data_IF_157594785411
#
_entry.id   IF_157594785411
#
_cell.length_a   1.000
_cell.length_b   1.000
_cell.length_c   1.000
_cell.angle_alpha   90.00
_cell.angle_beta   90.00
_cell.angle_gamma   90.00
#
_symmetry.space_group_name_H-M   'P 1'
#
loop_
_entity.id
_entity.type
_entity.pdbx_description
1 polymer ?
#
# COMPACT_ATOMS: atom_id res chain seq x y z
N UNK A 1 19.65 -27.84 -31.26
CA UNK A 1 19.11 -27.48 -30.68
C UNK A 1 19.96 -27.95 -29.48
N UNK A 2 20.52 -27.01 -28.66
CA UNK A 2 21.09 -26.86 -26.92
C UNK A 2 20.25 -28.06 -26.02
N UNK A 3 20.37 -29.13 -25.84
CA UNK A 3 19.51 -29.53 -24.49
C UNK A 3 19.60 -28.80 -23.35
N UNK A 4 18.65 -28.56 -22.94
CA UNK A 4 18.13 -27.59 -21.76
C UNK A 4 19.03 -27.80 -20.45
N UNK A 5 19.83 -27.49 -19.92
CA UNK A 5 20.75 -27.47 -19.01
C UNK A 5 19.91 -27.75 -17.68
N UNK A 6 20.28 -28.91 -16.97
CA UNK A 6 20.07 -30.07 -15.87
C UNK A 6 21.29 -29.87 -14.57
N UNK A 7 20.28 -29.49 -13.44
CA UNK A 7 21.00 -29.13 -12.33
C UNK A 7 21.06 -30.17 -11.11
N UNK A 8 22.10 -30.84 -11.11
CA UNK A 8 22.28 -31.80 -9.73
C UNK A 8 21.87 -31.32 -8.63
N UNK A 9 21.13 -31.70 -8.07
CA UNK A 9 20.42 -30.99 -6.42
C UNK A 9 20.46 -31.88 -5.04
N UNK A 10 20.90 -33.39 -5.60
CA UNK A 10 21.41 -34.70 -4.53
C UNK A 10 20.29 -35.89 -4.15
N UNK A 11 20.58 -36.54 -3.11
CA UNK A 11 19.94 -37.81 -3.10
C UNK A 11 18.62 -37.76 -3.18
N UNK A 12 17.99 -38.35 -3.22
CA UNK A 12 16.31 -38.18 -3.19
C UNK A 12 16.33 -38.63 -1.63
N UNK A 13 17.04 -39.55 -1.56
CA UNK A 13 17.29 -40.12 0.64
C UNK A 13 17.07 -38.83 1.22
N UNK A 14 17.71 -37.76 0.97
CA UNK A 14 18.38 -36.68 2.03
C UNK A 14 16.91 -36.21 2.49
N UNK A 15 16.17 -35.98 1.06
CA UNK A 15 14.60 -35.50 1.58
C UNK A 15 13.54 -35.78 2.35
N UNK A 16 13.60 -35.61 3.58
CA UNK A 16 12.14 -36.25 3.95
C UNK A 16 10.88 -35.66 3.70
N UNK A 17 9.71 -35.61 3.86
CA UNK A 17 8.41 -34.98 3.18
C UNK A 17 8.39 -33.63 3.83
N UNK A 18 7.93 -32.74 2.82
CA UNK A 18 7.80 -30.88 3.64
C UNK A 18 9.26 -30.55 3.54
N UNK A 19 10.12 -31.51 3.23
CA UNK A 19 11.78 -30.90 3.19
C UNK A 19 12.23 -29.93 1.95
N UNK A 20 12.60 -29.04 2.13
CA UNK A 20 13.40 -27.90 1.02
C UNK A 20 14.70 -27.63 0.80
N UNK A 21 14.99 -27.12 -0.40
CA UNK A 21 16.70 -27.03 -0.59
C UNK A 21 16.83 -25.86 -2.04
N UNK A 22 17.49 -25.22 -1.90
CA UNK A 22 17.73 -24.31 -2.53
C UNK A 22 18.49 -24.65 -3.71
N UNK A 23 18.35 -23.93 -4.97
CA UNK A 23 19.53 -24.86 -5.72
C UNK A 23 19.83 -23.49 -6.82
N UNK A 24 20.89 -23.21 -7.10
CA UNK A 24 21.48 -22.80 -7.91
C UNK A 24 21.69 -22.45 -9.51
N UNK A 25 20.78 -22.80 -10.43
CA UNK A 25 20.63 -22.88 -11.79
C UNK A 25 20.75 -21.78 -12.60
N UNK A 26 22.02 -21.62 -13.40
CA UNK A 26 22.42 -20.06 -13.71
C UNK A 26 22.46 -19.29 -12.90
N UNK A 27 21.79 -18.24 -13.28
CA UNK A 27 21.34 -17.33 -13.04
C UNK A 27 20.24 -17.18 -11.48
N UNK A 28 19.38 -18.27 -12.01
CA UNK A 28 17.85 -18.26 -11.15
C UNK A 28 18.79 -19.01 -9.81
N UNK A 29 18.01 -18.68 -8.73
CA UNK A 29 17.76 -19.21 -7.24
C UNK A 29 16.47 -20.14 -7.40
N UNK A 30 15.86 -21.61 -7.58
CA UNK A 30 14.89 -22.17 -7.33
C UNK A 30 15.28 -23.20 -6.24
N UNK A 31 13.64 -23.07 -6.08
CA UNK A 31 12.90 -23.72 -4.49
C UNK A 31 12.69 -25.02 -4.82
N UNK A 32 13.41 -26.53 -4.59
CA UNK A 32 13.46 -27.61 -4.51
C UNK A 32 12.37 -27.84 -3.13
N UNK A 33 11.28 -28.65 -3.06
CA UNK A 33 10.39 -29.19 -2.24
C UNK A 33 10.36 -30.50 -2.64
N UNK A 34 10.29 -30.98 -1.37
CA UNK A 34 9.34 -32.56 -1.37
C UNK A 34 8.08 -32.55 -1.33
N UNK A 35 7.17 -32.95 -1.05
CA UNK A 35 6.11 -33.25 -0.97
C UNK A 35 5.27 -34.51 -1.17
N UNK A 36 4.71 -34.99 0.30
CA UNK A 36 4.55 -36.30 -0.02
C UNK A 36 5.58 -37.18 -0.51
N UNK A 37 5.47 -37.90 -2.24
CA UNK A 37 6.16 -39.07 -2.82
C UNK A 37 6.81 -38.21 -4.04
N UNK A 38 6.27 -36.69 -4.14
CA UNK A 38 6.51 -36.05 -5.39
C UNK A 38 7.34 -34.64 -4.61
N UNK A 39 8.16 -34.12 -6.33
CA UNK A 39 9.23 -33.38 -5.79
C UNK A 39 8.67 -32.00 -6.81
N UNK A 40 8.70 -31.55 -6.50
CA UNK A 40 8.28 -29.95 -7.20
C UNK A 40 9.62 -28.56 -7.19
N UNK A 41 9.71 -28.20 -8.09
CA UNK A 41 10.37 -26.89 -8.32
C UNK A 41 9.57 -25.73 -8.60
N UNK A 42 10.00 -24.48 -8.08
CA UNK A 42 9.67 -23.01 -8.37
C UNK A 42 10.78 -22.34 -8.39
N UNK A 43 10.40 -21.13 -8.90
CA UNK A 43 11.02 -19.81 -8.99
C UNK A 43 11.45 -19.59 -7.60
N UNK A 44 12.35 -19.47 -6.37
CA UNK A 44 12.62 -19.14 -5.31
C UNK A 44 12.10 -17.83 -5.34
N UNK A 45 12.17 -16.68 -6.21
CA UNK A 45 11.41 -15.48 -6.06
C UNK A 45 9.63 -15.42 -6.13
N UNK A 46 8.78 -15.22 -5.12
CA UNK A 46 7.67 -15.20 -5.55
C UNK A 46 6.85 -13.89 -6.73
N UNK A 47 6.25 -14.39 -7.14
CA UNK A 47 5.34 -13.60 -8.38
C UNK A 47 5.18 -12.64 -8.07
N UNK A 48 4.73 -12.03 -6.37
CA UNK A 48 4.20 -10.76 -5.97
C UNK A 48 5.39 -9.52 -5.86
N UNK A 49 6.12 -9.81 -5.05
CA UNK A 49 7.29 -8.90 -4.88
C UNK A 49 8.97 -9.63 -4.97
N UNK A 50 8.82 -11.04 -5.47
CA UNK A 50 10.03 -11.62 -4.99
C UNK A 50 10.77 -12.05 -4.05
N UNK A 51 9.60 -12.32 -2.90
CA UNK A 51 9.93 -12.85 -1.64
C UNK A 51 10.33 -14.20 -1.99
N UNK A 52 11.59 -15.20 -0.77
CA UNK A 52 12.11 -16.20 -0.78
C UNK A 52 10.99 -17.38 -0.37
N UNK A 53 10.53 -17.80 -1.47
CA UNK A 53 9.29 -18.96 -1.03
C UNK A 53 9.92 -20.78 -0.80
N UNK A 54 11.39 -20.49 -0.53
CA UNK A 54 11.71 -21.91 0.21
C UNK A 54 11.93 -21.30 1.77
N UNK A 55 11.80 -20.03 2.42
CA UNK A 55 10.94 -19.92 3.67
C UNK A 55 9.31 -20.23 3.84
N UNK A 56 8.61 -20.52 2.62
CA UNK A 56 7.54 -20.72 3.16
C UNK A 56 6.69 -21.79 3.48
N UNK A 57 5.59 -22.17 4.50
CA UNK A 57 4.95 -22.90 4.75
C UNK A 57 4.21 -23.43 3.52
N UNK A 58 4.42 -25.27 3.73
CA UNK A 58 3.22 -25.66 2.54
C UNK A 58 1.60 -25.81 3.30
N UNK A 59 0.98 -24.87 2.76
CA UNK A 59 -0.46 -25.89 2.94
C UNK A 59 -0.83 -26.48 1.52
N UNK A 60 -2.02 -27.71 2.51
CA UNK A 60 -2.85 -27.78 1.39
C UNK A 60 -4.38 -27.33 1.04
N UNK A 61 -3.90 -26.53 -0.28
CA UNK A 61 -5.36 -26.19 -0.68
C UNK A 61 -5.93 -26.58 -1.73
N UNK A 62 -7.47 -27.23 -1.98
CA UNK A 62 -7.97 -27.80 -3.37
C UNK A 62 -7.43 -28.52 -4.17
N UNK A 63 -6.75 -29.77 -2.88
CA UNK A 63 -6.02 -30.71 -3.41
C UNK A 63 -4.46 -30.31 -3.95
N UNK A 64 -4.13 -28.97 -3.91
CA UNK A 64 -2.53 -28.68 -4.25
C UNK A 64 -1.97 -28.51 -3.13
N UNK A 65 -0.63 -28.95 -3.29
CA UNK A 65 0.32 -28.05 -2.33
C UNK A 65 0.67 -26.70 -2.61
N UNK A 66 0.60 -25.75 -1.41
CA UNK A 66 0.37 -24.75 -1.91
C UNK A 66 1.62 -24.26 -0.89
N UNK A 67 2.82 -23.61 -1.59
CA UNK A 67 3.73 -22.86 -0.77
C UNK A 67 2.87 -21.71 -0.15
N UNK A 68 3.28 -20.93 1.03
CA UNK A 68 2.84 -19.80 1.53
C UNK A 68 3.98 -18.23 1.43
N UNK A 69 3.80 -17.46 0.93
CA UNK A 69 5.29 -16.51 0.51
C UNK A 69 5.17 -15.92 2.03
N UNK A 70 6.20 -15.76 2.56
CA UNK A 70 6.53 -15.31 4.10
C UNK A 70 6.60 -13.93 4.30
N UNK A 71 6.29 -13.40 2.90
CA UNK A 71 6.01 -11.44 3.00
C UNK A 71 4.25 -11.36 2.78
N UNK A 72 3.74 -11.90 2.42
CA UNK A 72 2.64 -11.16 1.76
C UNK A 72 1.95 -12.69 1.96
N UNK A 73 1.88 -13.95 2.47
CA UNK A 73 0.77 -14.60 2.97
C UNK A 73 0.11 -15.27 1.43
N UNK A 74 0.67 -15.00 0.11
CA UNK A 74 -0.04 -15.88 -0.86
C UNK A 74 0.26 -17.16 -1.29
N UNK A 75 -0.53 -17.49 -1.64
CA UNK A 75 -0.54 -19.07 -1.51
C UNK A 75 -0.52 -19.88 -3.02
N UNK A 76 0.70 -20.22 -2.94
CA UNK A 76 1.30 -20.60 -4.69
C UNK A 76 1.09 -22.07 -4.43
N UNK A 77 0.33 -22.86 -6.07
CA UNK A 77 0.63 -24.04 -6.41
C UNK A 77 1.96 -24.45 -6.52
N UNK A 78 2.45 -25.48 -5.81
CA UNK A 78 3.84 -25.83 -6.08
C UNK A 78 3.79 -27.11 -7.63
N UNK A 79 2.92 -27.54 -8.15
CA UNK A 79 2.92 -28.37 -9.61
C UNK A 79 2.31 -27.49 -10.49
N UNK A 80 1.49 -26.53 -10.13
CA UNK A 80 0.62 -25.63 -11.46
C UNK A 80 1.84 -24.11 -11.48
N UNK A 81 1.95 -23.69 -10.43
CA UNK A 81 2.20 -21.95 -10.04
C UNK A 81 1.18 -21.38 -9.87
N UNK A 82 0.33 -21.42 -9.87
CA UNK A 82 -1.13 -20.61 -9.78
C UNK A 82 -1.17 -19.96 -8.21
N UNK A 83 -1.36 -19.10 -8.01
CA UNK A 83 -2.12 -17.94 -7.03
C UNK A 83 -3.49 -18.58 -6.55
N UNK A 84 -3.49 -19.06 -5.54
CA UNK A 84 -5.03 -19.65 -5.11
C UNK A 84 -4.96 -18.52 -4.05
N UNK A 85 -6.40 -18.20 -3.77
CA UNK A 85 -7.33 -17.43 -2.50
C UNK A 85 -8.33 -17.61 -2.39
N UNK A 86 -9.03 -17.82 -0.60
CA UNK A 86 -10.16 -17.97 -0.51
C UNK A 86 -11.14 -16.62 -1.08
N UNK A 87 -11.98 -16.50 -1.51
CA UNK A 87 -13.07 -15.48 -2.76
C UNK A 87 -13.77 -15.82 -0.93
N UNK A 88 -13.64 -13.68 -0.85
CA UNK A 88 -14.80 -13.70 0.46
C UNK A 88 -16.55 -13.65 -0.34
N UNK A 89 -17.34 -14.44 0.01
CA UNK A 89 -18.43 -14.11 -0.22
C UNK A 89 -19.34 -13.38 0.23
N UNK A 90 -20.50 -12.89 -0.90
CA UNK A 90 -21.11 -11.40 -0.22
C UNK A 90 -22.60 -11.99 0.32
N UNK A 91 -23.89 -11.47 1.08
CA UNK A 91 -25.05 -11.63 1.04
C UNK A 91 -25.38 -10.64 -0.18
N UNK A 92 -26.74 -11.00 -0.27
CA UNK A 92 -27.20 -10.04 -1.18
C UNK A 92 -27.11 -8.07 -0.46
N UNK A 93 -27.00 -8.10 0.75
CA UNK A 93 -26.92 -6.92 1.60
C UNK A 93 -25.64 -6.24 1.45
N UNK A 94 -24.62 -6.84 0.88
CA UNK A 94 -23.42 -6.23 0.70
C UNK A 94 -22.47 -6.64 1.74
N UNK A 95 -23.01 -7.65 2.79
CA UNK A 95 -21.68 -8.18 4.11
C UNK A 95 -21.63 -9.37 3.74
N UNK A 96 -20.19 -9.48 4.52
CA UNK A 96 -19.53 -11.17 4.32
C UNK A 96 -20.07 -11.91 5.06
N UNK A 97 -20.66 -13.05 3.85
CA UNK A 97 -21.36 -13.94 4.44
C UNK A 97 -20.66 -15.08 5.22
N UNK A 98 -20.50 -14.93 6.34
CA UNK A 98 -19.49 -15.97 7.29
C UNK A 98 -19.95 -17.31 7.23
N UNK A 99 -21.62 -17.26 7.13
CA UNK A 99 -21.95 -18.99 6.93
C UNK A 99 -21.96 -19.48 5.37
N UNK A 100 -21.39 -18.78 4.60
CA UNK A 100 -20.98 -19.40 2.81
C UNK A 100 -20.05 -20.43 3.28
N UNK A 101 -19.94 -21.02 2.21
CA UNK A 101 -19.12 -22.27 2.01
C UNK A 101 -17.40 -21.42 1.49
N UNK A 102 -16.26 -21.81 1.71
CA UNK A 102 -15.10 -21.53 1.59
C UNK A 102 -14.54 -21.47 -0.17
N UNK A 103 -14.61 -20.80 -0.47
CA UNK A 103 -14.24 -21.01 -2.01
C UNK A 103 -13.17 -21.06 -2.49
N UNK A 104 -12.44 -21.48 -3.02
CA UNK A 104 -11.00 -21.35 -3.45
C UNK A 104 -11.26 -21.03 -4.92
N UNK A 105 -10.65 -19.68 -5.08
CA UNK A 105 -10.66 -18.95 -6.68
C UNK A 105 -9.21 -18.78 -7.39
N UNK A 106 -8.57 -19.30 -8.19
CA UNK A 106 -7.12 -19.32 -8.62
C UNK A 106 -6.69 -17.52 -9.40
N UNK A 107 -5.84 -17.30 -9.24
CA UNK A 107 -5.69 -15.76 -10.27
C UNK A 107 -4.46 -16.24 -11.53
N UNK A 108 -4.83 -17.49 -11.67
CA UNK A 108 -4.26 -18.03 -12.44
C UNK A 108 -2.83 -18.44 -12.72
N UNK A 109 -1.78 -18.60 -13.81
CA UNK A 109 -0.22 -18.87 -13.43
C UNK A 109 0.60 -18.10 -13.03
N UNK A 110 1.03 -17.61 -12.12
CA UNK A 110 1.82 -16.65 -12.32
C UNK A 110 3.28 -16.85 -11.68
N UNK A 111 3.24 -18.05 -10.65
CA UNK A 111 4.97 -18.69 -10.70
C UNK A 111 5.41 -19.35 -11.73
N UNK A 112 6.25 -19.67 -11.75
CA UNK A 112 7.41 -20.52 -12.79
C UNK A 112 7.52 -21.78 -12.23
N UNK A 113 7.33 -23.05 -12.55
CA UNK A 113 7.70 -24.07 -12.28
C UNK A 113 8.51 -24.49 -13.16
N UNK A 114 9.63 -25.34 -12.06
CA UNK A 114 10.76 -25.88 -13.15
C UNK A 114 10.13 -27.71 -13.23
N UNK A 115 10.59 -28.24 -14.26
CA UNK A 115 10.99 -29.59 -14.30
C UNK A 115 11.96 -30.51 -13.27
N UNK A 116 11.07 -31.45 -12.07
CA UNK A 116 11.97 -32.10 -11.64
C UNK A 116 12.17 -33.61 -11.90
N UNK A 117 13.12 -34.41 -11.94
CA UNK A 117 13.55 -35.18 -12.19
C UNK A 117 14.18 -36.41 -11.87
N UNK A 118 13.74 -37.67 -10.90
CA UNK A 118 14.43 -38.40 -10.51
C UNK A 118 15.59 -39.58 -11.39
N UNK A 119 16.54 -39.69 -11.12
CA UNK A 119 17.25 -40.52 -11.74
C UNK A 119 18.12 -41.40 -11.08
N UNK A 120 18.64 -42.69 -10.78
CA UNK A 120 19.03 -43.47 -10.04
C UNK A 120 19.49 -43.37 -8.36
N UNK A 121 18.35 -42.54 -7.90
CA UNK A 121 18.02 -41.79 -6.86
C UNK A 121 18.29 -40.67 -6.43
N UNK A 122 19.23 -39.81 -7.22
CA UNK A 122 19.26 -38.73 -7.80
C UNK A 122 18.90 -37.38 -8.26
N UNK A 123 18.45 -36.38 -7.51
CA UNK A 123 17.21 -35.45 -8.05
C UNK A 123 18.01 -34.52 -8.75
N UNK A 124 17.08 -34.67 -10.04
CA UNK A 124 17.63 -32.94 -10.77
C UNK A 124 16.38 -32.10 -11.20
N UNK A 125 16.88 -30.76 -11.57
CA UNK A 125 16.32 -29.65 -12.25
C UNK A 125 16.71 -29.10 -13.22
N UNK A 126 15.65 -29.33 -14.40
CA UNK A 126 15.79 -28.83 -15.68
C UNK A 126 14.56 -27.53 -15.41
N UNK A 127 15.45 -26.63 -16.04
CA UNK A 127 14.85 -25.11 -16.14
C UNK A 127 13.56 -25.04 -17.23
N UNK A 128 12.66 -24.53 -16.89
CA UNK A 128 11.41 -24.42 -17.44
C UNK A 128 10.77 -23.14 -18.15
N UNK A 129 11.91 -22.79 -18.57
CA UNK A 129 11.59 -20.89 -19.43
C UNK A 129 11.46 -21.07 -20.61
N UNK A 130 11.20 -21.56 -21.71
CA UNK A 130 10.85 -21.88 -22.71
C UNK A 130 9.34 -21.05 -23.31
N UNK A 131 8.23 -21.36 -22.47
CA UNK A 131 6.83 -20.48 -22.47
C UNK A 131 6.73 -19.45 -22.35
N UNK A 132 5.57 -18.64 -22.52
CA UNK A 132 5.15 -17.06 -21.94
C UNK A 132 6.23 -16.84 -20.90
N UNK A 133 6.37 -15.34 -21.24
CA UNK A 133 6.80 -14.92 -19.51
C UNK A 133 5.48 -14.48 -18.56
N UNK A 134 5.92 -14.87 -16.79
CA UNK A 134 5.06 -15.42 -16.23
C UNK A 134 5.80 -13.81 -15.23
N UNK A 135 4.78 -13.38 -14.05
CA UNK A 135 5.08 -12.08 -12.97
C UNK A 135 6.57 -12.35 -12.77
N UNK A 136 6.43 -14.02 -11.83
CA UNK A 136 7.47 -14.46 -11.17
C UNK A 136 9.21 -14.16 -11.98
N UNK A 137 8.30 -14.34 -13.46
CA UNK A 137 10.00 -13.93 -13.77
C UNK A 137 11.17 -12.24 -14.12
N UNK A 138 10.00 -11.66 -13.85
CA UNK A 138 10.68 -9.96 -13.33
C UNK A 138 11.51 -10.28 -12.13
N UNK A 139 11.16 -10.88 -10.82
CA UNK A 139 11.45 -11.47 -9.95
C UNK A 139 12.94 -12.35 -9.99
N UNK A 140 12.52 -13.27 -11.04
CA UNK A 140 13.58 -14.23 -10.84
C UNK A 140 14.89 -14.38 -11.72
N UNK A 141 15.24 -12.91 -12.36
CA UNK A 141 15.74 -12.61 -13.18
C UNK A 141 16.83 -11.23 -12.73
N UNK A 142 16.27 -11.06 -11.08
CA UNK A 142 17.44 -9.81 -10.40
C UNK A 142 17.94 -10.50 -9.81
N UNK A 143 19.42 -9.74 -9.80
CA UNK A 143 20.39 -10.35 -8.81
C UNK A 143 20.54 -10.80 -7.55
N UNK A 144 19.92 -9.75 -7.26
CA UNK A 144 19.46 -9.90 -5.28
C UNK A 144 18.68 -11.00 -4.98
N UNK A 145 17.72 -11.67 -6.32
CA UNK A 145 16.83 -12.26 -5.73
C UNK A 145 17.48 -14.01 -5.81
N UNK A 146 18.56 -13.62 -6.41
CA UNK A 146 19.75 -14.89 -6.64
C UNK A 146 20.83 -14.38 -6.17
N UNK A 147 21.31 -13.99 -5.31
CA UNK A 147 22.27 -14.04 -3.80
C UNK A 147 22.60 -15.06 -3.14
N UNK A 148 21.77 -15.91 -2.75
CA UNK A 148 21.81 -16.85 -1.79
C UNK A 148 22.53 -18.35 -2.68
N UNK A 149 23.30 -18.71 -1.94
CA UNK A 149 24.11 -20.13 -2.71
C UNK A 149 23.31 -21.17 -2.94
N UNK A 150 23.55 -22.38 -3.37
CA UNK A 150 23.11 -23.47 -3.40
C UNK A 150 23.76 -23.76 -2.17
N UNK A 151 22.28 -24.53 -1.56
CA UNK A 151 22.49 -25.53 -0.22
C UNK A 151 22.99 -26.61 -0.42
N UNK A 152 23.23 -27.24 0.49
CA UNK A 152 24.02 -28.53 0.16
C UNK A 152 23.43 -29.63 0.60
N UNK A 153 22.52 -29.54 1.49
CA UNK A 153 21.60 -30.54 2.43
C UNK A 153 20.09 -29.77 2.48
N UNK A 154 19.00 -30.39 2.26
CA UNK A 154 17.75 -30.24 2.51
C UNK A 154 17.16 -29.15 3.87
N UNK A 155 16.82 -28.78 4.22
CA UNK A 155 16.41 -28.33 5.00
C UNK A 155 14.77 -28.86 5.50
N UNK A 156 14.83 -29.70 6.95
CA UNK A 156 13.92 -30.38 7.62
C UNK A 156 12.29 -29.42 7.75
N UNK A 157 11.42 -29.51 7.97
CA UNK A 157 10.27 -28.69 8.40
C UNK A 157 10.28 -29.48 9.57
N UNK A 158 10.40 -28.12 10.39
CA UNK A 158 10.79 -28.34 12.14
C UNK A 158 9.26 -27.48 12.74
N UNK A 159 8.60 -28.01 13.15
CA UNK A 159 6.65 -28.59 13.57
C UNK A 159 7.34 -27.02 14.93
N UNK A 160 8.22 -26.24 15.55
CA UNK A 160 8.27 -25.50 16.29
C UNK A 160 9.08 -24.39 15.88
N UNK A 161 9.12 -23.16 15.54
CA UNK A 161 9.56 -21.88 16.38
C UNK A 161 9.51 -21.34 17.28
N UNK A 162 10.43 -22.07 18.32
CA UNK A 162 11.47 -21.36 18.90
C UNK A 162 13.04 -20.47 18.57
N UNK A 163 12.57 -19.21 19.12
CA UNK A 163 14.06 -18.59 18.79
C UNK A 163 15.21 -19.38 19.63
N UNK A 164 15.74 -20.66 18.77
CA UNK A 164 16.92 -20.81 19.11
C UNK A 164 17.77 -20.95 17.53
N UNK A 165 19.34 -19.94 17.47
CA UNK A 165 19.88 -20.25 16.63
C UNK A 165 20.54 -21.55 16.00
N UNK A 166 20.41 -22.06 14.87
CA UNK A 166 21.07 -23.25 14.68
C UNK A 166 22.35 -22.45 13.97
N UNK A 167 23.67 -22.63 14.81
CA UNK A 167 24.66 -22.18 13.65
C UNK A 167 25.26 -22.89 12.58
N UNK A 168 25.44 -21.45 11.79
CA UNK A 168 25.86 -21.37 10.69
C UNK A 168 25.25 -20.90 8.81
N UNK A 169 24.26 -20.66 9.12
CA UNK A 169 23.36 -20.12 8.04
C UNK A 169 22.02 -18.84 8.89
N UNK A 170 22.52 -17.66 8.60
CA UNK A 170 21.34 -16.58 8.62
C UNK A 170 20.09 -16.51 7.75
N UNK A 171 19.43 -17.77 7.48
CA UNK A 171 18.14 -17.53 6.88
C UNK A 171 17.44 -16.74 6.71
N UNK A 172 17.16 -16.32 7.97
CA UNK A 172 15.88 -15.06 8.20
C UNK A 172 16.51 -13.95 8.03
N UNK A 173 17.92 -13.49 8.21
CA UNK A 173 18.42 -12.16 7.73
C UNK A 173 18.52 -11.78 6.12
N UNK A 174 18.52 -12.42 5.45
CA UNK A 174 18.98 -12.85 3.35
C UNK A 174 17.19 -12.09 2.97
N UNK A 175 15.99 -12.64 3.90
CA UNK A 175 14.55 -12.26 3.00
C UNK A 175 14.40 -11.17 3.41
N UNK A 176 14.89 -10.36 4.83
CA UNK A 176 14.87 -8.82 5.06
C UNK A 176 15.72 -8.11 4.34
N UNK A 177 16.90 -8.55 3.63
CA UNK A 177 17.74 -7.80 3.02
C UNK A 177 17.57 -7.80 1.58
N UNK A 178 16.59 -8.81 1.18
CA UNK A 178 16.39 -9.31 -0.28
C UNK A 178 14.84 -8.08 -0.73
N UNK A 179 13.82 -8.63 0.11
CA UNK A 179 12.85 -7.64 0.41
C UNK A 179 13.30 -5.90 0.21
N UNK A 180 14.59 -5.01 1.02
CA UNK A 180 14.57 -4.13 0.82
C UNK A 180 15.37 -3.63 -0.31
N UNK A 181 16.16 -4.93 -1.09
CA UNK A 181 17.51 -3.92 -2.19
C UNK A 181 15.99 -4.34 -4.37
N UNK A 182 15.14 -5.01 -3.42
CA UNK A 182 14.43 -6.09 -4.40
C UNK A 182 13.84 -4.38 -4.80
N UNK A 183 13.11 -3.98 -3.92
CA UNK A 183 12.15 -2.99 -3.99
C UNK A 183 13.56 -1.61 -4.51
N UNK A 184 14.26 -1.88 -4.41
CA UNK A 184 15.80 -0.71 -4.72
C UNK A 184 16.39 -0.52 -6.10
N UNK A 185 16.08 -2.00 -7.00
CA UNK A 185 16.63 -2.13 -7.73
C UNK A 185 15.37 -2.14 -9.21
N UNK A 186 14.09 -1.86 -9.04
CA UNK A 186 13.35 -1.45 -9.34
C UNK A 186 13.33 0.44 -10.17
N UNK A 187 13.93 0.75 -9.68
CA UNK A 187 14.02 2.63 -9.56
C UNK A 187 15.61 2.25 -10.20
N UNK A 188 16.30 2.09 -11.18
CA UNK A 188 16.96 2.80 -12.20
C UNK A 188 16.50 3.89 -13.03
N UNK A 189 17.40 5.26 -12.23
CA UNK A 189 17.40 6.19 -13.32
C UNK A 189 17.95 7.21 -12.83
N UNK A 190 18.81 7.24 -11.70
CA UNK A 190 20.13 7.93 -11.25
C UNK A 190 21.34 7.68 -10.21
N UNK A 191 22.40 8.08 -10.78
CA UNK A 191 23.29 7.31 -10.29
C UNK A 191 23.67 8.23 -8.71
N UNK A 192 23.55 7.38 -8.02
CA UNK A 192 23.87 7.75 -6.91
C UNK A 192 24.98 7.54 -6.25
N UNK A 193 25.95 8.81 -5.97
CA UNK A 193 26.64 9.28 -5.32
C UNK A 193 26.58 8.47 -3.70
N UNK A 194 27.69 8.09 -2.78
CA UNK A 194 27.48 7.53 -1.53
C UNK A 194 27.42 8.89 -0.79
N UNK A 195 27.07 9.25 0.13
CA UNK A 195 26.88 10.05 1.36
C UNK A 195 26.53 9.70 2.73
N UNK A 196 27.89 9.70 3.52
CA UNK A 196 27.60 9.71 4.71
C UNK A 196 26.13 9.57 5.36
N UNK A 197 26.03 8.76 6.66
CA UNK A 197 25.05 8.44 7.48
C UNK A 197 24.55 10.25 8.53
N UNK A 198 25.63 10.65 8.40
CA UNK A 198 25.80 11.66 9.36
C UNK A 198 24.74 12.72 9.04
N UNK A 199 24.46 13.04 7.99
CA UNK A 199 23.84 14.48 7.94
C UNK A 199 22.38 14.64 7.73
N UNK A 200 21.43 13.24 7.62
CA UNK A 200 20.01 13.70 7.71
C UNK A 200 19.21 14.00 8.41
N UNK A 201 18.25 15.30 7.71
CA UNK A 201 17.08 16.11 8.62
C UNK A 201 16.35 15.09 9.34
N UNK A 202 16.36 15.34 10.63
CA UNK A 202 15.78 15.31 12.07
C UNK A 202 14.94 16.39 12.31
N UNK A 203 13.36 16.16 12.84
CA UNK A 203 12.09 16.69 12.74
C UNK A 203 11.94 16.47 14.00
N UNK A 204 11.57 17.53 15.09
CA UNK A 204 11.44 17.63 15.87
C UNK A 204 9.77 18.61 16.00
N UNK A 205 8.78 17.24 16.67
CA UNK A 205 7.17 17.88 17.14
C UNK A 205 7.49 18.45 18.25
N UNK A 206 6.77 19.70 18.11
CA UNK A 206 6.79 20.91 18.91
C UNK A 206 5.71 21.41 19.32
N UNK A 207 4.22 20.79 19.00
CA UNK A 207 2.83 21.25 19.43
C UNK A 207 2.48 20.10 18.56
N UNK A 208 1.23 19.81 19.39
CA UNK A 208 0.21 18.63 18.94
C UNK A 208 -1.28 19.31 19.71
N UNK A 209 -2.11 19.51 18.41
CA UNK A 209 -3.50 19.64 18.78
C UNK A 209 -4.62 19.19 18.57
N UNK A 210 -6.22 18.88 19.53
CA UNK A 210 -7.03 18.41 18.96
C UNK A 210 -7.28 18.96 17.32
N UNK A 211 -8.28 17.69 16.19
CA UNK A 211 -8.36 18.01 15.73
C UNK A 211 -9.86 17.75 15.56
N UNK A 212 -10.21 16.56 15.64
CA UNK A 212 -11.63 16.17 16.18
C UNK A 212 -11.56 14.68 16.87
N UNK A 213 -12.47 13.61 16.97
CA UNK A 213 -12.93 12.57 17.65
C UNK A 213 -11.49 11.39 17.55
N UNK A 214 -10.60 11.65 17.64
CA UNK A 214 -9.53 10.68 18.27
C UNK A 214 -8.27 11.02 16.98
N UNK A 215 -8.02 11.81 16.35
CA UNK A 215 -7.41 12.62 15.69
C UNK A 215 -6.74 14.11 16.31
N UNK A 216 -5.72 14.30 15.90
CA UNK A 216 -5.12 15.35 16.19
C UNK A 216 -3.84 15.63 15.07
N UNK A 217 -3.86 17.08 15.07
CA UNK A 217 -2.43 17.57 14.52
C UNK A 217 -1.07 17.59 15.33
N UNK A 218 -0.19 17.78 14.65
CA UNK A 218 1.36 17.46 14.76
C UNK A 218 1.86 18.37 14.10
N UNK A 219 2.94 19.24 14.67
CA UNK A 219 3.65 20.49 14.36
C UNK A 219 5.08 20.24 14.14
N UNK A 220 5.77 20.15 13.10
CA UNK A 220 7.24 19.78 13.10
C UNK A 220 7.98 20.68 12.74
N UNK A 221 9.16 20.76 13.61
CA UNK A 221 10.35 21.83 12.95
C UNK A 221 11.59 20.94 12.54
N UNK A 222 12.67 21.70 12.09
CA UNK A 222 13.86 20.72 11.65
C UNK A 222 14.54 21.22 12.70
N UNK A 223 15.25 20.39 13.54
CA UNK A 223 15.85 20.16 14.76
C UNK A 223 17.31 19.88 14.08
N UNK A 224 17.90 19.06 13.23
CA UNK A 224 19.10 18.91 12.98
C UNK A 224 19.45 18.87 11.43
N UNK A 225 20.55 18.99 10.79
CA UNK A 225 20.26 18.48 9.50
C UNK A 225 20.07 19.48 8.14
N UNK A 226 19.87 19.39 7.03
CA UNK A 226 19.43 20.03 6.29
C UNK A 226 18.10 19.36 5.09
N UNK A 227 16.98 20.33 5.04
CA UNK A 227 16.06 19.94 4.11
C UNK A 227 15.43 20.99 3.50
N UNK A 228 15.53 20.78 2.06
CA UNK A 228 15.44 21.90 0.80
C UNK A 228 13.71 21.59 1.22
N UNK A 229 13.29 22.51 1.92
CA UNK A 229 12.11 23.15 1.76
C UNK A 229 11.23 23.53 0.43
N UNK A 230 11.85 23.72 -0.31
CA UNK A 230 11.38 24.05 -1.70
C UNK A 230 10.69 23.05 -2.32
N UNK A 231 10.83 22.01 -1.85
CA UNK A 231 10.44 20.53 -2.72
C UNK A 231 9.38 20.58 -2.28
N UNK A 232 8.63 20.61 -1.01
CA UNK A 232 7.39 20.14 0.04
C UNK A 232 6.53 20.65 -0.65
N UNK A 233 5.48 20.28 -0.81
CA UNK A 233 4.15 21.22 -1.52
C UNK A 233 3.14 19.84 -0.70
N UNK A 234 1.72 20.87 0.14
CA UNK A 234 0.76 20.14 0.63
C UNK A 234 0.33 18.69 0.07
N UNK A 235 0.27 17.88 0.60
CA UNK A 235 -0.18 16.44 -0.14
C UNK A 235 1.09 15.43 -0.50
N UNK A 236 1.69 15.98 -0.55
CA UNK A 236 3.29 15.13 -0.47
C UNK A 236 3.20 14.22 0.99
N UNK A 237 3.92 13.33 0.65
CA UNK A 237 4.26 12.70 2.35
C UNK A 237 5.37 12.49 2.60
N UNK A 238 5.75 12.09 3.97
CA UNK A 238 7.22 12.15 4.70
C UNK A 238 7.02 10.95 5.40
N UNK A 239 8.16 10.20 5.54
CA UNK A 239 8.56 9.04 6.05
C UNK A 239 9.30 9.36 7.34
N UNK A 240 8.36 9.44 8.35
CA UNK A 240 9.77 9.09 9.37
C UNK A 240 9.74 8.10 10.35
N UNK A 241 10.69 7.85 10.99
CA UNK A 241 11.12 6.51 11.71
C UNK A 241 10.68 6.60 13.56
N UNK A 242 10.00 6.25 13.68
CA UNK A 242 9.86 6.54 15.07
C UNK A 242 10.08 5.85 16.18
N UNK A 243 10.48 6.60 17.45
CA UNK A 243 11.32 5.69 18.37
C UNK A 243 11.02 4.96 19.21
N UNK A 244 10.40 4.34 18.58
CA UNK A 244 9.44 2.53 18.90
C UNK A 244 11.06 1.50 18.86
N UNK A 245 11.00 0.95 20.22
CA UNK A 245 12.32 -0.71 19.89
C UNK A 245 11.17 -1.47 18.84
N UNK A 246 12.30 -1.57 17.87
CA UNK A 246 12.04 -2.20 16.84
C UNK A 246 13.50 -3.68 16.61
N UNK A 247 12.76 -4.66 15.95
CA UNK A 247 13.93 -5.64 16.17
C UNK A 247 15.19 -5.39 15.73
N UNK A 248 16.16 -6.11 16.14
CA UNK A 248 17.76 -5.49 15.52
C UNK A 248 17.80 -5.46 14.31
N UNK A 249 18.83 -4.30 13.63
CA UNK A 249 18.66 -4.28 12.51
C UNK A 249 17.27 -3.40 11.51
N UNK A 250 15.82 -3.37 12.28
CA UNK A 250 14.75 -2.82 11.56
C UNK A 250 14.78 -1.10 12.85
N UNK A 251 14.03 -0.43 11.63
CA UNK A 251 13.56 0.93 12.12
C UNK A 251 12.28 0.97 12.02
N UNK A 252 11.52 1.72 13.26
CA UNK A 252 9.69 1.88 13.04
C UNK A 252 9.24 3.07 12.15
N UNK A 253 9.27 2.75 10.96
CA UNK A 253 8.69 3.79 9.99
C UNK A 253 7.13 4.15 9.68
N UNK A 254 6.77 5.12 9.48
CA UNK A 254 5.74 5.52 9.18
C UNK A 254 5.51 6.57 8.04
N UNK A 255 4.29 6.59 7.17
CA UNK A 255 4.15 7.24 6.29
C UNK A 255 3.22 8.12 6.64
N UNK A 256 3.33 9.37 6.18
CA UNK A 256 2.30 10.30 6.37
C UNK A 256 2.17 11.66 5.48
N UNK A 257 1.10 12.18 5.08
CA UNK A 257 0.73 13.43 4.75
C UNK A 257 1.20 14.36 5.04
N UNK A 258 2.02 15.78 4.59
CA UNK A 258 2.26 16.70 5.11
C UNK A 258 0.60 17.46 4.61
N UNK A 259 0.20 18.39 5.43
CA UNK A 259 -1.12 18.75 5.21
C UNK A 259 -0.72 20.53 5.05
N UNK A 260 0.04 20.84 5.87
CA UNK A 260 0.11 22.60 5.68
C UNK A 260 1.73 22.96 6.00
N UNK A 261 2.26 24.04 5.49
CA UNK A 261 3.83 24.24 5.14
C UNK A 261 3.74 25.44 5.90
N UNK A 262 5.03 25.82 6.94
CA UNK A 262 4.98 27.13 7.44
C UNK A 262 4.30 27.75 8.25
N UNK A 263 3.31 26.72 8.75
CA UNK A 263 2.44 27.20 9.53
C UNK A 263 2.88 27.62 11.14
N UNK A 264 2.80 28.54 11.09
CA UNK A 264 3.38 29.17 12.77
C UNK A 264 4.64 29.40 13.20
N UNK A 265 5.76 28.97 11.94
CA UNK A 265 6.89 28.44 12.59
C UNK A 265 7.36 27.42 12.27
N UNK A 266 6.33 25.99 11.84
CA UNK A 266 6.46 25.09 11.99
C UNK A 266 6.72 24.89 10.12
N UNK A 267 7.80 23.79 9.89
CA UNK A 267 8.34 23.58 9.16
C UNK A 267 6.84 23.06 8.06
N UNK A 268 6.31 21.60 8.68
CA UNK A 268 4.70 21.52 8.10
C UNK A 268 4.09 20.75 9.46
N UNK A 269 2.87 20.12 8.81
CA UNK A 269 1.69 19.61 9.52
C UNK A 269 1.25 18.84 9.30
N UNK A 270 1.09 17.33 10.49
CA UNK A 270 0.38 16.31 9.58
C UNK A 270 -0.67 15.81 10.68
N UNK A 271 -1.83 15.74 10.49
CA UNK A 271 -3.00 15.59 10.78
C UNK A 271 -3.01 13.69 10.61
N UNK A 272 -3.48 12.86 12.17
CA UNK A 272 -2.83 11.64 12.25
C UNK A 272 -4.45 11.30 13.15
N UNK A 273 -5.04 10.21 13.09
CA UNK A 273 -6.20 9.87 13.55
C UNK A 273 -5.86 8.41 13.93
N UNK A 274 -5.66 8.32 15.54
CA UNK A 274 -5.33 7.19 16.36
C UNK A 274 -5.85 5.77 16.25
N UNK A 275 -5.39 4.79 16.35
CA UNK A 275 -6.15 3.44 15.93
C UNK A 275 -6.74 3.50 17.93
N UNK A 276 -7.72 2.72 17.78
CA UNK A 276 -8.56 2.73 19.36
C UNK A 276 -7.91 1.34 19.64
N UNK A 277 -7.28 0.54 19.01
CA UNK A 277 -6.97 -1.39 19.60
C UNK A 277 -5.77 -1.72 19.43
N UNK A 278 -4.39 -0.41 19.36
CA UNK A 278 -2.95 -1.24 18.93
C UNK A 278 -1.76 -0.72 19.40
N UNK A 279 -1.14 -0.95 19.77
CA UNK A 279 0.41 -0.29 19.83
C UNK A 279 0.75 0.05 18.85
N UNK A 280 0.23 0.90 17.65
CA UNK A 280 0.58 0.34 16.30
C UNK A 280 1.12 2.21 16.28
N UNK A 281 1.95 2.71 15.32
CA UNK A 281 2.73 4.08 15.22
C UNK A 281 1.66 5.27 15.34
N UNK A 282 0.48 5.32 14.63
CA UNK A 282 -0.65 6.17 15.17
C UNK A 282 -1.36 6.46 16.20
N UNK A 283 -1.11 5.19 17.24
CA UNK A 283 -1.35 5.41 18.92
C UNK A 283 -0.35 5.51 19.22
N UNK A 284 0.91 5.62 18.72
CA UNK A 284 1.98 6.04 19.96
C UNK A 284 2.72 7.38 19.48
N UNK A 285 1.83 7.79 18.18
CA UNK A 285 2.24 8.99 18.05
C UNK A 285 1.07 10.14 18.57
N UNK A 286 0.20 9.90 19.06
CA UNK A 286 -0.98 10.66 20.13
C UNK A 286 -0.54 10.58 21.49
N UNK A 287 0.20 9.75 21.80
CA UNK A 287 0.48 9.59 23.30
C UNK A 287 1.82 10.60 23.69
N UNK A 288 2.23 10.31 22.66
CA UNK A 288 4.29 10.09 23.10
C UNK A 288 4.67 11.37 21.74
N UNK A 289 4.16 12.06 20.60
CA UNK A 289 4.98 12.87 19.67
C UNK A 289 5.60 13.71 20.08
N UNK A 290 4.75 14.66 21.08
CA UNK A 290 5.61 15.98 21.57
C UNK A 290 7.13 16.30 22.32
N UNK A 291 7.90 16.95 21.73
CA UNK A 291 9.23 16.83 22.09
C UNK A 291 9.99 15.68 21.75
N UNK A 292 9.50 15.22 20.98
CA UNK A 292 10.03 14.18 20.26
C UNK A 292 10.84 13.96 19.00
N UNK A 293 11.68 13.69 18.55
CA UNK A 293 12.52 13.46 17.36
C UNK A 293 12.12 12.42 16.41
N UNK A 294 12.03 12.97 15.05
CA UNK A 294 11.59 11.93 13.91
C UNK A 294 13.19 11.93 12.61
N UNK A 295 13.75 10.89 12.96
CA UNK A 295 14.94 11.21 11.34
C UNK A 295 13.79 11.19 10.44
N UNK A 296 13.73 12.17 9.81
CA UNK A 296 13.13 12.32 8.51
C UNK A 296 13.91 11.16 6.84
N UNK A 297 13.01 10.02 6.78
CA UNK A 297 14.07 9.18 6.02
C UNK A 297 13.59 9.49 4.47
N UNK A 298 12.30 10.44 4.38
CA UNK A 298 12.00 10.41 2.72
C UNK A 298 10.78 11.46 2.75
N UNK A 299 10.85 11.83 1.67
CA UNK A 299 9.27 13.18 1.42
C UNK A 299 8.93 13.47 0.03
N UNK A 300 7.64 13.17 -0.48
CA UNK A 300 7.73 13.75 -1.77
C UNK A 300 6.33 13.04 -1.84
N UNK A 301 5.92 13.10 -3.63
CA UNK A 301 4.83 12.70 -4.16
C UNK A 301 3.84 13.28 -5.48
N UNK A 302 2.99 12.61 -5.85
CA UNK A 302 2.53 13.31 -6.90
C UNK A 302 1.23 13.10 -7.37
N UNK A 303 0.65 12.91 -6.05
CA UNK A 303 -1.00 12.76 -5.43
C UNK A 303 -1.04 14.39 -5.06
N UNK A 304 -0.32 15.56 -6.09
CA UNK A 304 -1.01 16.65 -5.70
C UNK A 304 -1.19 17.60 -6.46
N UNK A 305 -2.30 18.72 -6.57
CA UNK A 305 -3.04 19.02 -7.82
C UNK A 305 -1.87 20.04 -8.80
N UNK A 306 -0.79 20.40 -8.08
CA UNK A 306 0.30 20.85 -8.57
C UNK A 306 1.35 19.92 -9.80
N UNK A 307 1.45 19.09 -9.41
CA UNK A 307 1.67 17.12 -10.27
C UNK A 307 1.04 17.64 -11.36
N UNK A 308 -0.62 16.98 -11.14
CA UNK A 308 -1.37 16.87 -12.38
C UNK A 308 -2.14 17.64 -12.80
N UNK A 309 -1.20 19.28 -12.87
CA UNK A 309 -1.55 20.40 -13.54
C UNK A 309 -2.18 20.66 -14.96
N UNK A 310 -1.33 19.67 -15.97
CA UNK A 310 -1.84 19.48 -16.91
C UNK A 310 -2.68 19.12 -17.16
N UNK A 311 -3.00 17.69 -16.77
CA UNK A 311 -4.15 17.15 -16.68
C UNK A 311 -5.69 17.68 -16.36
N UNK A 312 -4.99 18.77 -15.03
CA UNK A 312 -6.50 19.77 -14.49
C UNK A 312 -7.21 20.64 -15.53
N UNK A 313 -6.06 21.06 -16.38
CA UNK A 313 -6.21 22.15 -17.73
C UNK A 313 -6.94 21.29 -18.46
N UNK A 314 -6.11 20.07 -19.30
CA UNK A 314 -7.30 19.38 -20.10
C UNK A 314 -8.21 19.25 -19.50
N UNK A 315 -9.11 18.29 -18.43
CA UNK A 315 -10.20 18.25 -17.69
C UNK A 315 -11.02 19.45 -17.32
N UNK A 316 -10.61 20.66 -17.69
CA UNK A 316 -11.34 21.96 -17.33
C UNK A 316 -11.16 22.76 -16.10
N UNK A 317 -10.29 21.84 -14.97
CA UNK A 317 -10.56 21.69 -13.49
C UNK A 317 -12.00 20.97 -13.12
N UNK A 318 -11.73 20.09 -13.46
CA UNK A 318 -12.88 18.98 -13.49
C UNK A 318 -12.36 18.29 -12.38
N UNK A 319 -12.81 17.98 -10.78
CA UNK A 319 -12.55 16.99 -9.94
C UNK A 319 -13.41 16.39 -9.41
N UNK A 320 -13.03 15.10 -9.56
CA UNK A 320 -13.94 13.81 -8.50
C UNK A 320 -13.39 13.48 -7.53
N UNK A 321 -14.20 14.04 -5.89
CA UNK A 321 -13.35 13.84 -4.73
C UNK A 321 -13.73 12.45 -3.89
N UNK A 322 -13.52 11.54 -3.90
CA UNK A 322 -14.10 10.51 -2.93
C UNK A 322 -13.35 10.19 -1.95
N UNK A 323 -13.61 10.28 -0.54
CA UNK A 323 -13.08 10.12 0.87
C UNK A 323 -13.74 9.16 1.80
N UNK A 324 -12.97 8.46 2.88
CA UNK A 324 -13.41 7.71 3.81
C UNK A 324 -12.71 8.01 4.74
N UNK A 325 -13.28 8.32 5.89
CA UNK A 325 -12.00 8.41 7.59
C UNK A 325 -11.22 9.31 7.09
N UNK A 326 -9.90 9.00 7.77
CA UNK A 326 -8.58 9.43 7.86
C UNK A 326 -8.20 10.07 6.41
N UNK A 327 -8.52 9.36 5.24
CA UNK A 327 -8.32 9.99 3.94
C UNK A 327 -9.05 11.50 3.39
N UNK A 328 -10.00 12.00 4.21
CA UNK A 328 -10.42 13.32 3.74
C UNK A 328 -9.31 14.48 3.92
N UNK A 329 -8.32 14.03 5.16
CA UNK A 329 -7.21 14.82 5.08
C UNK A 329 -6.22 14.81 4.30
N UNK A 330 -5.84 14.06 3.59
CA UNK A 330 -5.07 14.22 2.28
C UNK A 330 -5.91 15.21 1.21
N UNK A 331 -7.16 15.24 1.07
CA UNK A 331 -7.88 15.85 0.07
C UNK A 331 -7.89 17.17 0.73
N UNK A 332 -8.11 17.53 2.25
CA UNK A 332 -8.09 18.66 2.72
C UNK A 332 -6.82 19.22 2.65
N UNK A 333 -5.29 19.15 2.35
CA UNK A 333 -4.16 19.87 2.20
C UNK A 333 -3.92 19.84 0.43
N UNK A 334 -4.61 19.35 -0.47
CA UNK A 334 -4.47 19.83 -1.66
C UNK A 334 -5.44 20.77 -1.77
N UNK A 335 -6.73 21.04 -1.58
CA UNK A 335 -7.78 22.26 -1.16
C UNK A 335 -7.62 23.17 -0.54
N UNK A 336 -7.00 23.30 0.84
CA UNK A 336 -6.83 23.88 1.83
C UNK A 336 -5.56 24.54 1.06
N UNK A 337 -4.54 24.74 0.49
CA UNK A 337 -3.37 25.52 -0.24
C UNK A 337 -3.88 26.56 -1.34
N UNK A 338 -4.89 25.88 -1.87
CA UNK A 338 -5.39 26.24 -3.18
C UNK A 338 -6.31 27.31 -2.80
N UNK A 339 -7.40 27.20 -1.41
CA UNK A 339 -8.86 28.08 -1.45
C UNK A 339 -8.12 29.21 -0.60
N UNK A 340 -7.05 28.76 0.34
CA UNK A 340 -6.93 30.18 1.12
C UNK A 340 -5.38 30.15 1.09
N UNK A 341 -4.91 29.54 0.57
CA UNK A 341 -3.16 30.23 0.07
C UNK A 341 -2.98 30.95 -0.98
N UNK A 342 -1.65 31.39 -1.22
CA UNK A 342 -1.93 32.79 -2.40
C UNK A 342 -2.33 31.62 -3.98
N UNK A 343 -3.32 32.18 -4.42
CA UNK A 343 -3.50 31.69 -5.59
C UNK A 343 -2.53 31.66 -6.30
N UNK A 344 -2.03 30.58 -7.35
CA UNK A 344 -1.21 30.47 -8.26
C UNK A 344 -1.58 30.80 -9.40
N UNK A 345 -1.26 31.98 -10.19
CA UNK A 345 -2.04 32.16 -11.48
C UNK A 345 -2.52 31.03 -12.53
N UNK A 346 -1.35 30.11 -12.91
CA UNK A 346 -1.80 29.07 -13.36
C UNK A 346 -2.52 28.04 -13.27
N UNK A 347 -3.50 27.99 -12.34
CA UNK A 347 -4.49 26.89 -12.16
C UNK A 347 -6.27 27.20 -13.17
N UNK A 348 -6.78 26.35 -13.48
CA UNK A 348 -7.81 26.96 -14.32
C UNK A 348 -8.92 26.91 -12.98
N UNK A 349 -9.75 27.02 -13.04
CA UNK A 349 -11.01 27.54 -12.52
C UNK A 349 -11.57 25.72 -11.87
N UNK A 350 -11.52 25.48 -10.46
CA UNK A 350 -11.36 24.43 -9.91
C UNK A 350 -13.18 24.03 -9.89
N UNK A 351 -13.66 22.84 -10.68
CA UNK A 351 -15.02 22.48 -10.52
C UNK A 351 -14.80 20.98 -9.49
N UNK A 352 -15.41 21.00 -8.11
CA UNK A 352 -14.75 19.70 -7.18
C UNK A 352 -16.60 19.72 -6.69
N UNK A 353 -16.42 17.89 -7.22
CA UNK A 353 -17.30 16.97 -6.18
C UNK A 353 -16.85 16.41 -5.09
N UNK A 354 -17.19 16.27 -3.84
CA UNK A 354 -16.35 15.88 -2.37
C UNK A 354 -17.39 15.14 -2.18
N UNK A 355 -17.57 13.65 -1.88
CA UNK A 355 -18.14 12.78 -1.41
C UNK A 355 -17.49 12.31 -0.11
N UNK A 356 -17.39 12.44 1.21
CA UNK A 356 -17.05 11.90 2.42
C UNK A 356 -17.84 10.59 3.26
N UNK A 357 -17.25 9.72 3.74
CA UNK A 357 -17.87 8.62 4.80
C UNK A 357 -17.10 8.55 5.96
N UNK A 358 -17.91 8.85 7.08
CA UNK A 358 -17.48 8.55 8.33
C UNK A 358 -18.54 7.64 9.09
N UNK A 359 -17.99 7.28 10.57
CA UNK A 359 -18.97 6.76 11.16
C UNK A 359 -19.69 8.22 11.85
N UNK A 360 -19.13 9.15 12.15
CA UNK A 360 -20.18 10.59 12.99
C UNK A 360 -19.64 11.82 12.35
N UNK A 361 -20.56 12.79 12.98
CA UNK A 361 -20.14 13.97 12.87
C UNK A 361 -18.76 14.68 13.43
N UNK A 362 -18.51 14.47 14.58
CA UNK A 362 -17.29 14.32 15.47
C UNK A 362 -16.12 13.32 15.42
N UNK A 363 -16.36 13.14 14.04
CA UNK A 363 -15.15 12.25 13.35
C UNK A 363 -14.65 12.70 12.13
N UNK A 364 -15.08 13.97 11.48
CA UNK A 364 -15.13 14.45 10.29
C UNK A 364 -13.89 15.41 10.63
N UNK A 365 -12.44 14.92 10.27
CA UNK A 365 -11.55 16.16 10.41
C UNK A 365 -11.51 17.49 9.13
N UNK A 366 -11.72 18.73 9.91
CA UNK A 366 -11.53 20.03 9.41
C UNK A 366 -12.88 20.12 8.30
N UNK A 367 -14.20 19.20 9.23
CA UNK A 367 -15.32 19.74 8.39
C UNK A 367 -16.10 20.92 8.58
N UNK A 368 -15.84 22.18 9.41
CA UNK A 368 -16.08 23.48 9.25
C UNK A 368 -15.48 24.05 7.75
N UNK A 369 -14.05 23.67 7.60
CA UNK A 369 -13.79 24.44 5.86
C UNK A 369 -14.50 23.88 5.13
N UNK A 370 -14.98 22.59 5.26
CA UNK A 370 -15.67 21.82 3.84
C UNK A 370 -17.04 22.56 4.08
N UNK A 371 -17.85 22.66 4.60
CA UNK A 371 -18.98 23.38 4.97
C UNK A 371 -18.82 24.71 4.36
N UNK A 372 -17.79 25.69 5.13
CA UNK A 372 -17.51 27.17 4.64
C UNK A 372 -17.39 27.11 2.86
N UNK A 373 -16.44 26.51 2.65
CA UNK A 373 -15.62 26.30 0.84
C UNK A 373 -17.26 25.42 0.32
N UNK A 374 -18.05 24.62 0.60
CA UNK A 374 -19.76 24.76 -0.38
C UNK A 374 -20.61 25.90 -0.28
N UNK A 375 -20.51 26.44 0.63
CA UNK A 375 -21.16 27.95 0.64
C UNK A 375 -20.64 28.74 0.05
N UNK A 376 -19.09 29.21 -0.11
CA UNK A 376 -18.40 30.19 -0.46
C UNK A 376 -18.65 30.07 -2.05
N UNK A 377 -18.63 31.57 -2.44
CA UNK A 377 -18.85 32.37 -3.35
C UNK A 377 -17.58 32.57 -4.19
N UNK A 378 -16.95 31.99 -4.37
CA UNK A 378 -14.86 32.05 -4.89
C UNK A 378 -15.77 32.17 -6.60
N UNK A 379 -14.44 33.48 -7.08
CA UNK A 379 -14.73 33.07 -8.60
C UNK A 379 -13.51 31.99 -9.09
N UNK A 380 -12.59 31.51 -8.37
CA UNK A 380 -11.80 30.36 -9.05
C UNK A 380 -11.96 28.93 -8.70
N UNK A 381 -12.83 28.84 -7.61
CA UNK A 381 -13.58 27.74 -7.30
C UNK A 381 -15.19 27.51 -7.38
N UNK A 382 -15.54 26.20 -7.70
CA UNK A 382 -16.79 25.63 -7.01
C UNK A 382 -16.96 24.41 -6.42
N UNK A 383 -17.18 24.37 -5.88
CA UNK A 383 -16.93 22.83 -4.45
C UNK A 383 -18.37 22.82 -3.99
N UNK A 384 -18.62 21.13 -4.16
CA UNK A 384 -19.80 21.09 -3.70
C UNK A 384 -19.48 19.60 -2.41
N UNK A 385 -19.92 19.71 -1.39
CA UNK A 385 -19.63 18.38 -0.81
C UNK A 385 -21.08 17.57 0.33
N UNK A 386 -20.86 16.42 0.13
CA UNK A 386 -21.83 15.67 0.72
C UNK A 386 -21.12 14.50 2.04
N UNK A 387 -21.56 14.57 2.84
CA UNK A 387 -21.09 13.39 3.78
C UNK A 387 -21.95 11.96 4.24
N UNK A 388 -21.76 10.88 3.94
CA UNK A 388 -22.09 10.11 4.51
C UNK A 388 -22.39 9.56 6.36
N UNK A 389 -22.77 9.39 7.05
CA UNK A 389 -22.72 9.31 8.40
C UNK A 389 -23.01 7.63 8.46
N UNK A 390 -22.13 6.74 9.00
CA UNK A 390 -22.90 5.16 9.31
C UNK A 390 -23.68 4.99 10.39
N UNK A 391 -23.36 5.83 11.62
CA UNK A 391 -24.32 5.91 12.53
C UNK A 391 -25.80 6.92 12.41
N UNK A 392 -26.33 5.73 12.82
CA UNK A 392 -28.14 7.35 12.87
C UNK A 392 -27.68 8.28 13.85
N UNK A 393 -28.34 9.54 13.25
CA UNK A 393 -27.71 10.80 14.44
C UNK A 393 -28.63 11.38 13.68
N UNK A 394 -29.10 12.27 14.78
CA UNK A 394 -29.99 13.57 14.67
C UNK A 394 -29.09 14.71 15.01
N UNK A 395 -29.02 15.66 13.47
CA UNK A 395 -28.75 16.70 13.51
C UNK A 395 -29.55 17.63 13.70
N UNK A 396 -29.08 19.06 14.79
CA UNK A 396 -29.79 19.99 15.29
C UNK A 396 -30.32 20.57 14.26
N UNK A 397 -31.92 21.11 14.65
CA UNK A 397 -32.14 22.33 13.69
C UNK A 397 -31.50 23.67 14.40
N UNK A 398 -31.36 23.44 15.51
CA UNK A 398 -31.56 24.74 16.37
C UNK A 398 -29.47 25.43 16.54
N UNK A 399 -28.73 24.81 15.98
CA UNK A 399 -27.16 24.88 15.77
C UNK A 399 -27.27 25.13 14.80
N UNK A 400 -26.48 26.32 14.19
CA UNK A 400 -26.10 26.89 12.74
C UNK A 400 -25.36 26.76 11.85
N UNK A 401 -24.02 25.54 12.36
CA UNK A 401 -23.06 24.58 11.74
C UNK A 401 -24.41 23.48 11.41
N UNK A 402 -24.91 22.38 12.58
CA UNK A 402 -25.77 21.15 12.17
C UNK A 402 -26.65 21.64 11.21
N UNK A 403 -27.43 22.71 11.20
CA UNK A 403 -28.17 23.00 10.36
C UNK A 403 -27.91 23.17 8.60
N UNK A 404 -26.47 23.67 8.43
CA UNK A 404 -25.83 23.69 7.32
C UNK A 404 -25.89 22.89 7.11
N UNK A 405 -24.97 21.31 7.52
CA UNK A 405 -24.42 20.19 7.61
C UNK A 405 -25.91 19.32 7.47
N UNK A 406 -26.85 19.40 7.82
CA UNK A 406 -27.58 18.85 7.53
C UNK A 406 -28.37 18.40 6.01
N UNK A 407 -28.03 19.65 5.06
CA UNK A 407 -28.66 19.67 3.68
C UNK A 407 -27.19 18.72 2.71
N UNK A 408 -26.32 18.47 3.57
CA UNK A 408 -24.87 17.85 3.06
C UNK A 408 -24.51 16.83 3.78
N UNK A 409 -25.21 16.31 4.07
CA UNK A 409 -25.29 14.73 4.94
C UNK A 409 -26.02 13.54 4.89
N UNK A 410 -26.08 12.21 4.88
CA UNK A 410 -27.38 11.61 4.90
C UNK A 410 -26.85 10.34 6.32
N UNK A 411 -27.30 10.62 6.96
CA UNK A 411 -27.35 9.54 8.79
C UNK A 411 -27.41 7.83 8.31
N UNK A 412 -27.07 7.23 9.23
CA UNK A 412 -27.80 5.82 9.15
C UNK A 412 -27.20 5.00 8.32
N UNK A 413 -26.76 5.40 6.90
CA UNK A 413 -26.01 4.46 5.81
C UNK A 413 -24.80 4.68 5.69
N UNK A 414 -23.63 3.46 4.94
CA UNK A 414 -22.56 3.88 4.65
C UNK A 414 -23.59 3.83 2.84
N UNK A 415 -22.98 4.25 1.79
CA UNK A 415 -23.26 4.56 0.46
C UNK A 415 -22.98 3.30 -0.37
N UNK A 416 -23.21 2.69 -1.11
CA UNK A 416 -23.04 2.09 -2.11
C UNK A 416 -23.07 2.52 -3.42
N UNK A 417 -22.73 1.58 -4.65
CA UNK A 417 -22.49 2.39 -5.66
C UNK A 417 -23.58 2.86 -6.51
N UNK A 418 -24.74 2.73 -6.05
CA UNK A 418 -25.79 3.48 -6.70
C UNK A 418 -26.05 5.22 -5.57
N UNK A 419 -26.04 5.26 -4.55
CA UNK A 419 -25.66 6.28 -4.03
C UNK A 419 -24.25 6.97 -4.33
N UNK A 420 -23.41 6.32 -4.72
CA UNK A 420 -22.35 7.35 -4.90
C UNK A 420 -22.71 7.37 -6.60
N UNK A 421 -23.22 6.69 -7.65
CA UNK A 421 -23.41 7.11 -8.97
C UNK A 421 -24.41 8.52 -9.02
N UNK A 422 -25.27 8.47 -8.37
CA UNK A 422 -26.43 9.35 -7.90
C UNK A 422 -25.26 10.80 -7.67
N UNK A 423 -24.94 10.63 -6.69
CA UNK A 423 -24.15 11.84 -6.79
C UNK A 423 -23.47 12.47 -7.70
N UNK A 424 -22.31 11.62 -8.07
CA UNK A 424 -21.42 11.94 -9.38
C UNK A 424 -22.44 12.31 -10.47
N UNK A 425 -23.39 11.77 -10.35
CA UNK A 425 -24.78 12.75 -11.44
C UNK A 425 -23.96 13.16 -12.77
N UNK A 426 -24.65 13.83 -13.85
CA UNK A 426 -23.76 14.51 -15.20
C UNK A 426 -22.67 15.23 -14.58
N UNK A 427 -22.23 15.21 -13.74
CA UNK A 427 -20.66 15.75 -13.11
C UNK A 427 -19.43 14.92 -14.02
N UNK A 428 -20.02 13.46 -14.18
CA UNK A 428 -18.85 12.96 -14.60
C UNK A 428 -19.66 12.30 -15.77
N UNK A 429 -19.44 12.57 -17.17
CA UNK A 429 -19.99 11.59 -18.41
C UNK A 429 -18.80 11.40 -19.50
N UNK A 430 -19.06 10.88 -20.57
CA UNK A 430 -17.96 10.39 -21.88
C UNK A 430 -17.33 12.01 -22.01
N UNK A 431 -18.69 12.59 -22.42
CA UNK A 431 -18.23 13.76 -23.06
C UNK A 431 -17.29 15.17 -22.48
N UNK A 432 -17.19 14.94 -20.98
CA UNK A 432 -16.67 15.58 -19.82
C UNK A 432 -16.03 14.74 -19.05
N UNK A 433 -14.72 14.96 -19.17
CA UNK A 433 -13.67 13.96 -18.77
C UNK A 433 -13.04 14.96 -17.14
N UNK A 434 -13.20 14.02 -16.20
CA UNK A 434 -12.52 14.62 -15.05
C UNK A 434 -11.54 13.62 -14.24
N UNK A 435 -10.87 14.15 -13.71
CA UNK A 435 -9.83 13.73 -12.81
C UNK A 435 -10.06 13.15 -11.31
N UNK A 436 -9.95 11.55 -11.54
CA UNK A 436 -10.93 11.38 -10.07
C UNK A 436 -9.56 11.19 -8.92
N UNK A 437 -10.11 11.33 -8.13
CA UNK A 437 -8.97 11.16 -6.25
C UNK A 437 -9.68 10.70 -4.99
N UNK A 438 -9.33 9.29 -5.08
CA UNK A 438 -9.85 8.50 -4.07
C UNK A 438 -9.06 8.16 -3.28
N UNK A 439 -9.52 8.44 -1.80
CA UNK A 439 -8.26 7.91 -0.35
C UNK A 439 -9.37 7.26 0.48
N UNK A 440 -8.75 6.40 1.21
CA UNK A 440 -9.42 6.14 2.62
C UNK A 440 -8.84 4.61 2.61
N UNK A 441 -10.15 3.94 3.53
CA UNK A 441 -9.62 1.93 3.44
C UNK A 441 -9.90 1.24 2.04
N UNK A 442 -9.23 0.34 2.16
CA UNK A 442 -8.92 -0.15 1.10
C UNK A 442 -9.83 -0.70 -0.02
N UNK A 443 -11.32 -0.89 1.46
CA UNK A 443 -12.22 -1.34 0.26
C UNK A 443 -13.26 -0.33 -0.29
N UNK A 444 -13.05 0.83 1.00
CA UNK A 444 -13.54 2.05 -0.29
C UNK A 444 -13.03 2.59 -1.39
N UNK A 445 -11.75 2.27 -1.07
CA UNK A 445 -11.29 2.96 -2.40
C UNK A 445 -11.45 1.47 -3.71
N UNK A 446 -11.28 0.62 -3.63
CA UNK A 446 -11.76 -0.36 -4.45
C UNK A 446 -13.75 -0.04 -5.12
N UNK A 447 -14.21 0.30 -4.09
CA UNK A 447 -15.37 0.69 -4.70
C UNK A 447 -15.40 2.27 -5.35
N UNK A 448 -14.68 3.19 -4.90
CA UNK A 448 -14.46 4.29 -5.65
C UNK A 448 -14.29 4.05 -6.71
N UNK A 449 -13.47 3.14 -6.97
CA UNK A 449 -12.19 3.20 -8.17
C UNK A 449 -13.59 2.57 -9.35
N UNK A 450 -13.92 1.38 -9.25
CA UNK A 450 -15.10 0.67 -9.66
C UNK A 450 -16.56 2.00 -10.23
N UNK A 451 -16.61 2.62 -9.30
CA UNK A 451 -18.14 3.39 -9.57
C UNK A 451 -17.55 4.43 -10.64
N UNK A 452 -15.95 5.37 -10.66
CA UNK A 452 -15.91 6.49 -11.30
C UNK A 452 -15.59 5.44 -12.71
N UNK A 453 -14.92 5.06 -12.78
CA UNK A 453 -14.48 4.13 -13.87
C UNK A 453 -15.97 3.51 -14.71
N UNK A 454 -16.92 2.77 -13.99
CA UNK A 454 -18.47 2.74 -14.18
C UNK A 454 -19.29 4.09 -15.02
N UNK A 455 -18.92 5.14 -14.47
CA UNK A 455 -19.60 6.28 -15.14
C UNK A 455 -18.40 7.32 -16.01
N UNK A 456 -17.15 6.68 -16.35
CA UNK A 456 -16.69 6.94 -17.16
C UNK A 456 -15.50 8.15 -17.07
N UNK A 457 -15.10 8.13 -15.94
CA UNK A 457 -13.41 8.24 -15.98
C UNK A 457 -13.01 7.19 -16.22
N UNK A 458 -11.31 7.96 -17.09
CA UNK A 458 -10.50 6.81 -17.26
C UNK A 458 -9.71 6.11 -16.67
N UNK A 459 -9.34 5.18 -16.75
CA UNK A 459 -8.38 4.69 -15.93
C UNK A 459 -6.56 5.80 -15.71
N UNK A 460 -6.33 6.54 -16.62
CA UNK A 460 -5.06 7.13 -15.93
C UNK A 460 -5.71 8.62 -15.59
N UNK A 461 -6.87 8.95 -15.54
CA UNK A 461 -7.76 10.03 -14.64
C UNK A 461 -7.98 9.11 -12.77
N UNK A 462 -7.75 8.39 -12.47
CA UNK A 462 -8.01 7.83 -11.28
C UNK A 462 -6.68 7.42 -10.54
N UNK A 463 -6.62 8.37 -9.75
CA UNK A 463 -5.46 8.77 -8.55
C UNK A 463 -5.85 8.09 -7.24
N UNK A 464 -5.32 7.19 -6.58
CA UNK A 464 -5.34 7.28 -4.86
C UNK A 464 -4.45 7.79 -4.14
N UNK A 465 -4.12 7.44 -2.98
CA UNK A 465 -3.40 7.72 -2.07
C UNK A 465 -2.30 6.67 -2.07
N UNK A 466 -3.29 5.38 -2.24
CA UNK A 466 -1.62 4.42 -2.44
C UNK A 466 -1.39 4.10 -3.88
N UNK A 467 -1.64 4.86 -4.71
CA UNK A 467 -1.02 4.75 -5.99
C UNK A 467 0.31 5.24 -6.05
N UNK A 468 0.36 6.13 -5.12
CA UNK A 468 2.08 6.80 -4.91
C UNK A 468 2.37 5.29 -4.12
N UNK A 469 2.77 3.95 -4.75
CA UNK A 469 4.28 3.51 -4.81
C UNK A 469 4.93 3.47 -2.88
N UNK A 470 4.65 2.57 -2.54
CA UNK A 470 5.81 1.72 -1.59
C UNK A 470 6.85 1.35 -2.33
N UNK A 471 6.79 1.55 -3.82
CA UNK A 471 7.87 0.94 -5.04
C UNK A 471 9.37 1.36 -5.37
N UNK A 472 9.06 2.90 -4.65
CA UNK A 472 10.61 3.73 -4.87
C UNK A 472 11.33 3.79 -3.60
N UNK A 473 11.80 3.29 -2.65
CA UNK A 473 12.55 2.97 -1.65
C UNK A 473 13.41 1.86 -1.52
#
# INVERSE_FOLDING_TARGET
>A
MTTPARFHVGPAASFRNRSRQLVKCDERNIAVFRYKDCFYAVDNACYHHGGPLLEGDIEEIDGHPCVVCPWHQYRITLDTGEGLYWALQMTPSGVPDRKAPQKVCSKGKKQRTHIVTLEDGEVFVTLNTAGPRLESDGYAEMDIANKEGTMVLPLEDSKRRTHQSVSGFSLGIHSACRSGQIFAKMSTGVKLRSVSLSDRPTLMCVRVEPVCDGTQEFYFQLSHGRLDVSSLVPGNFVDLELPIAAPPGKRFVRRWTIIELNKEGCLFTLIIKAAAQCDCGSAWMSKNALHQRFPLLHHGGNFTLTHHMSRLREVEGRIVMLSAGIGVTVLYALLHYHFEGKRMPEFPKLQIIHLHVERSVSGVARLEDFVRWHHAKAEHFTYRFHCFFTKQQELSANLSEEASLRLLATCGQRPDEADIRHFLGDFVEPSYPALAMVCGPPAFISLGKRVVLAAGVLPSDVLTDEDESYNSL
#
